data_IF_347722030342
#
_entry.id   IF_347722030342
#
_cell.length_a   1.000
_cell.length_b   1.000
_cell.length_c   1.000
_cell.angle_alpha   90.00
_cell.angle_beta   90.00
_cell.angle_gamma   90.00
#
_symmetry.space_group_name_H-M   'P 1'
#
loop_
_entity.id
_entity.type
_entity.pdbx_description
1 polymer ?
#
# COMPACT_ATOMS: atom_id res chain seq x y z
N UNK A 1 -30.51 13.55 -18.29
CA UNK A 1 -29.77 13.52 -17.31
C UNK A 1 -28.78 12.65 -17.01
N UNK A 2 -27.92 11.95 -18.43
CA UNK A 2 -26.73 11.16 -18.09
C UNK A 2 -25.27 11.91 -18.14
N UNK A 3 -24.89 12.90 -18.24
CA UNK A 3 -23.76 13.83 -18.08
C UNK A 3 -23.28 14.03 -17.00
N UNK A 4 -24.03 14.04 -15.83
CA UNK A 4 -23.30 14.35 -14.38
C UNK A 4 -22.90 13.51 -13.92
N UNK A 5 -24.07 12.15 -14.20
CA UNK A 5 -23.21 10.88 -12.85
C UNK A 5 -22.07 10.35 -13.24
N UNK A 6 -21.78 10.42 -14.52
CA UNK A 6 -20.72 10.06 -15.47
C UNK A 6 -19.65 11.14 -14.99
N UNK A 7 -19.57 12.01 -14.67
CA UNK A 7 -18.03 13.01 -13.90
C UNK A 7 -18.05 12.52 -12.51
N UNK A 8 -19.35 12.41 -11.91
CA UNK A 8 -19.25 11.37 -10.44
C UNK A 8 -17.94 10.42 -10.23
N UNK A 9 -18.40 9.28 -11.35
CA UNK A 9 -17.78 7.87 -11.07
C UNK A 9 -16.44 8.44 -11.82
N UNK A 10 -16.04 9.45 -12.43
CA UNK A 10 -14.89 9.62 -13.36
C UNK A 10 -14.02 10.28 -12.37
N UNK A 11 -14.77 11.31 -10.88
CA UNK A 11 -13.94 11.72 -9.79
C UNK A 11 -13.85 10.93 -8.61
N UNK A 12 -14.51 9.75 -8.65
CA UNK A 12 -14.56 8.89 -7.61
C UNK A 12 -13.68 7.77 -7.81
N UNK A 13 -13.17 7.44 -9.01
CA UNK A 13 -12.08 6.57 -9.79
C UNK A 13 -10.98 7.22 -9.44
N UNK A 14 -10.51 8.27 -9.87
CA UNK A 14 -9.49 9.14 -9.74
C UNK A 14 -9.06 9.27 -8.30
N UNK A 15 -10.27 9.99 -7.46
CA UNK A 15 -9.57 9.77 -5.84
C UNK A 15 -9.30 8.17 -5.68
N UNK A 16 -9.94 7.22 -5.89
CA UNK A 16 -9.41 5.95 -5.22
C UNK A 16 -8.01 5.57 -5.69
N UNK A 17 -7.91 5.97 -7.28
CA UNK A 17 -6.16 5.54 -8.17
C UNK A 17 -5.46 6.15 -7.04
N UNK A 18 -5.60 7.50 -6.54
CA UNK A 18 -5.11 8.63 -5.92
C UNK A 18 -4.16 8.16 -4.51
N UNK A 19 -5.65 7.72 -4.01
CA UNK A 19 -5.79 7.32 -2.56
C UNK A 19 -4.48 6.02 -2.84
N UNK A 20 -4.88 4.79 -3.70
CA UNK A 20 -4.26 3.48 -3.85
C UNK A 20 -2.91 4.01 -4.16
N UNK A 21 -2.49 4.77 -5.11
CA UNK A 21 -1.03 5.17 -5.11
C UNK A 21 -0.07 6.02 -3.68
N UNK A 22 -0.89 6.30 -2.69
CA UNK A 22 -0.40 7.17 -1.83
C UNK A 22 -0.43 5.96 -0.84
N UNK A 23 -1.13 5.17 -0.82
CA UNK A 23 -1.01 4.09 0.53
C UNK A 23 0.10 3.25 0.23
N UNK A 24 0.05 2.30 -1.22
CA UNK A 24 1.70 1.84 -2.03
C UNK A 24 2.84 2.72 -1.58
N UNK A 25 2.78 3.68 -1.69
CA UNK A 25 3.85 4.69 -1.23
C UNK A 25 4.64 4.82 -0.06
N UNK A 26 3.47 5.08 0.83
CA UNK A 26 3.43 4.95 2.55
C UNK A 26 4.05 3.59 2.86
N UNK A 27 3.21 2.21 2.12
CA UNK A 27 3.70 1.24 2.81
C UNK A 27 5.27 0.72 2.70
N UNK A 28 5.65 1.34 0.73
CA UNK A 28 6.88 0.82 0.54
C UNK A 28 7.57 0.93 1.49
N UNK A 29 7.70 2.91 1.93
CA UNK A 29 8.48 3.76 2.35
C UNK A 29 8.49 3.08 3.83
N UNK A 30 7.59 2.94 4.78
CA UNK A 30 7.61 2.38 5.74
C UNK A 30 8.20 1.32 5.73
N UNK A 31 8.09 0.16 4.99
CA UNK A 31 8.40 -0.79 4.91
C UNK A 31 10.20 -1.37 5.02
N UNK A 32 10.99 -0.14 3.62
CA UNK A 32 12.44 0.05 3.52
C UNK A 32 12.76 0.55 5.11
N UNK A 33 12.51 1.46 5.89
CA UNK A 33 12.72 1.95 7.05
C UNK A 33 12.58 0.81 8.23
N UNK A 34 11.89 0.18 8.45
CA UNK A 34 11.37 -0.75 9.32
C UNK A 34 12.45 -2.01 8.75
N UNK A 35 12.86 -2.44 7.73
CA UNK A 35 13.36 -3.51 7.16
C UNK A 35 15.02 -2.89 7.30
N UNK A 36 15.19 -1.51 7.19
CA UNK A 36 16.66 -0.87 7.50
C UNK A 36 17.00 -1.00 9.08
N UNK A 37 15.99 -0.61 9.51
CA UNK A 37 15.96 -0.83 11.21
C UNK A 37 16.20 -2.21 12.10
N UNK A 38 15.73 -3.23 11.56
CA UNK A 38 15.56 -4.11 12.03
C UNK A 38 17.13 -5.00 11.42
N UNK A 39 17.03 -4.92 10.02
CA UNK A 39 18.31 -5.93 9.56
C UNK A 39 19.73 -5.45 9.51
N UNK A 40 20.13 -3.82 9.66
CA UNK A 40 21.11 -3.24 9.98
C UNK A 40 21.48 -2.21 10.86
N UNK A 41 21.04 -2.54 12.48
CA UNK A 41 21.02 -1.43 12.95
C UNK A 41 22.50 -0.38 13.39
N UNK A 42 23.66 -1.13 12.74
CA UNK A 42 25.11 -0.71 12.99
C UNK A 42 25.34 0.04 11.97
N UNK A 43 24.58 0.25 10.70
CA UNK A 43 25.26 1.01 10.04
C UNK A 43 24.55 2.14 9.46
N UNK A 44 24.85 2.90 8.61
CA UNK A 44 24.25 4.14 8.70
C UNK A 44 22.98 4.22 8.12
N UNK A 45 22.36 3.55 6.90
CA UNK A 45 20.97 3.39 7.11
C UNK A 45 20.63 2.99 8.35
N UNK A 46 21.03 2.04 8.97
CA UNK A 46 20.25 1.96 10.72
C UNK A 46 19.94 3.04 11.47
N UNK A 47 20.68 4.39 11.53
CA UNK A 47 20.99 5.51 12.16
C UNK A 47 20.31 6.34 11.22
N UNK A 48 20.46 6.61 9.70
CA UNK A 48 19.39 7.43 9.06
C UNK A 48 17.95 6.88 9.60
N UNK A 49 17.32 5.72 9.48
CA UNK A 49 16.32 5.49 9.62
C UNK A 49 15.59 5.58 11.29
N UNK A 50 16.56 5.08 12.11
CA UNK A 50 16.26 5.61 13.78
C UNK A 50 15.87 7.24 13.64
N UNK A 51 16.61 8.11 13.20
CA UNK A 51 16.49 9.54 13.35
C UNK A 51 15.10 10.09 12.67
N UNK A 52 14.67 9.06 11.23
CA UNK A 52 13.80 9.37 10.29
C UNK A 52 12.37 8.97 10.89
N UNK A 53 12.28 7.70 11.31
CA UNK A 53 11.62 6.83 12.09
C UNK A 53 9.92 7.81 12.94
N UNK A 54 10.27 8.45 14.05
CA UNK A 54 9.49 9.67 14.80
C UNK A 54 8.54 10.79 13.65
N UNK A 55 9.47 11.27 12.13
CA UNK A 55 9.26 11.60 11.49
C UNK A 55 8.10 11.34 10.64
N UNK A 56 8.05 9.52 10.76
CA UNK A 56 7.17 8.88 9.91
C UNK A 56 5.64 9.32 10.43
N UNK A 57 5.68 9.39 11.62
CA UNK A 57 3.71 9.83 11.77
C UNK A 57 3.46 10.76 11.17
N UNK A 58 4.75 12.01 11.46
CA UNK A 58 3.98 12.90 10.54
C UNK A 58 3.84 12.91 9.56
N UNK A 59 4.40 12.40 8.24
CA UNK A 59 3.92 11.80 7.22
C UNK A 59 2.88 11.06 6.73
N UNK A 60 2.65 10.57 7.94
CA UNK A 60 1.23 9.58 7.80
C UNK A 60 0.39 10.15 8.20
N UNK A 61 0.61 11.46 9.05
CA UNK A 61 -0.50 12.90 9.37
C UNK A 61 -0.86 13.53 8.04
N UNK A 62 0.31 13.86 7.19
CA UNK A 62 -0.07 14.50 6.29
C UNK A 62 -0.57 13.59 4.92
N UNK A 63 -0.39 12.35 4.72
CA UNK A 63 -0.55 11.67 4.14
C UNK A 63 -1.88 11.57 4.02
N UNK A 64 -2.72 11.12 5.32
CA UNK A 64 -4.40 11.08 5.47
C UNK A 64 -4.78 12.38 5.38
N UNK A 65 -4.23 13.60 5.80
CA UNK A 65 -4.62 14.33 5.46
C UNK A 65 -4.94 15.82 4.15
N UNK A 66 -4.01 15.01 3.63
CA UNK A 66 -3.98 14.96 2.05
C UNK A 66 -5.16 14.25 1.30
N UNK A 67 -5.66 13.16 1.85
CA UNK A 67 -6.43 12.59 1.18
C UNK A 67 -7.86 12.90 1.57
N UNK A 68 -7.67 13.34 2.98
CA UNK A 68 -8.95 14.15 3.48
C UNK A 68 -9.17 15.51 2.36
N UNK A 69 -7.77 16.18 2.59
CA UNK A 69 -8.22 17.24 1.26
C UNK A 69 -8.85 16.72 -0.07
N UNK A 70 -7.88 16.42 -0.59
CA UNK A 70 -8.27 15.03 -1.80
C UNK A 70 -10.35 14.91 -1.88
N UNK A 71 -10.34 14.52 -0.71
CA UNK A 71 -11.71 13.78 -0.77
C UNK A 71 -12.93 15.29 -0.43
N UNK A 72 -12.43 16.11 0.49
CA UNK A 72 -13.69 17.84 0.15
C UNK A 72 -13.43 18.03 -0.91
N UNK A 73 -12.16 18.05 -2.04
CA UNK A 73 -11.87 18.57 -3.36
C UNK A 73 -12.90 17.73 -3.84
N UNK A 74 -13.21 16.98 -3.94
CA UNK A 74 -13.55 15.99 -5.10
C UNK A 74 -15.44 15.76 -4.93
N UNK A 75 -15.98 16.50 -3.57
CA UNK A 75 -16.70 16.35 -2.98
C UNK A 75 -18.06 15.06 -2.56
N UNK A 76 -17.15 14.24 -2.86
CA UNK A 76 -17.26 12.70 -2.32
C UNK A 76 -18.16 12.24 -1.24
N UNK A 77 -18.89 11.35 -1.54
CA UNK A 77 -19.38 10.74 -0.07
C UNK A 77 -19.15 9.56 0.24
N UNK A 78 -18.25 8.94 0.54
CA UNK A 78 -17.54 7.93 0.62
C UNK A 78 -18.68 6.94 1.34
N UNK A 79 -19.76 7.39 2.02
CA UNK A 79 -20.50 6.26 2.30
C UNK A 79 -22.08 6.56 1.03
N UNK A 80 -22.23 7.34 0.25
CA UNK A 80 -22.90 7.52 -1.02
C UNK A 80 -23.42 6.26 -1.87
N UNK A 81 -24.95 6.61 -2.41
CA UNK A 81 -25.27 5.09 -3.20
C UNK A 81 -24.22 4.65 -4.11
N UNK A 82 -23.46 5.60 -4.79
CA UNK A 82 -22.53 5.50 -5.93
C UNK A 82 -21.42 5.00 -5.53
N UNK A 83 -20.57 4.63 -4.46
CA UNK A 83 -19.95 3.72 -3.80
C UNK A 83 -20.13 2.12 -3.27
N UNK A 84 -21.69 2.21 -2.60
CA UNK A 84 -21.99 0.79 -2.41
C UNK A 84 -22.73 0.36 -3.77
N UNK A 85 -22.73 0.90 -5.43
CA UNK A 85 -23.04 0.16 -5.99
C UNK A 85 -21.80 -0.24 -6.73
N UNK A 86 -20.63 0.71 -6.22
CA UNK A 86 -19.18 -0.09 -6.88
C UNK A 86 -18.52 -0.98 -6.12
N UNK A 87 -19.23 -1.03 -5.19
CA UNK A 87 -18.26 -2.30 -4.10
C UNK A 87 -19.62 -3.91 -4.18
N UNK A 88 -20.92 -3.72 -4.21
CA UNK A 88 -21.85 -4.39 -4.94
C UNK A 88 -21.50 -5.32 -6.27
N UNK A 89 -20.84 -4.45 -7.16
CA UNK A 89 -20.34 -4.83 -8.70
C UNK A 89 -19.34 -6.25 -8.68
N UNK A 90 -20.03 -7.43 -9.32
CA UNK A 90 -18.63 -8.67 -9.56
C UNK A 90 -17.87 -7.87 -10.32
N UNK A 91 -17.58 -7.23 -10.79
CA UNK A 91 -16.09 -7.23 -11.53
C UNK A 91 -15.11 -6.33 -10.79
N UNK A 92 -15.42 -5.61 -9.80
CA UNK A 92 -15.25 -4.86 -8.71
C UNK A 92 -14.33 -6.32 -7.74
N UNK A 93 -15.66 -7.11 -7.51
CA UNK A 93 -15.77 -8.15 -6.48
C UNK A 93 -14.43 -9.04 -7.20
N UNK A 94 -14.27 -10.08 -8.44
CA UNK A 94 -13.16 -10.24 -9.21
C UNK A 94 -12.05 -9.64 -9.16
N UNK A 95 -11.75 -8.54 -9.50
CA UNK A 95 -10.48 -7.81 -9.06
C UNK A 95 -9.97 -8.05 -8.42
N UNK A 96 -10.52 -7.53 -7.30
CA UNK A 96 -9.88 -7.49 -5.16
C UNK A 96 -9.92 -9.21 -5.15
N UNK A 97 -10.82 -10.58 -5.66
CA UNK A 97 -10.08 -11.74 -5.45
C UNK A 97 -8.70 -11.63 -6.29
N UNK A 98 -8.47 -11.70 -7.70
CA UNK A 98 -7.31 -11.59 -8.54
C UNK A 98 -6.33 -10.85 -7.74
N UNK A 99 -6.51 -9.64 -7.10
CA UNK A 99 -5.40 -9.19 -6.40
C UNK A 99 -4.86 -9.62 -5.07
N UNK A 100 -5.98 -10.28 -4.23
CA UNK A 100 -5.79 -10.84 -3.33
C UNK A 100 -4.49 -12.48 -3.68
N UNK A 101 -5.08 -13.25 -4.95
CA UNK A 101 -4.46 -13.88 -5.18
C UNK A 101 -3.32 -14.06 -5.70
N UNK A 102 -3.08 -12.90 -6.28
CA UNK A 102 -1.36 -12.61 -6.61
C UNK A 102 -0.57 -11.88 -5.42
N UNK A 103 -1.59 -11.26 -4.40
CA UNK A 103 -0.55 -11.21 -3.28
C UNK A 103 -0.36 -11.94 -2.24
N UNK A 104 -1.18 -13.19 -2.53
CA UNK A 104 -1.02 -14.43 -1.52
C UNK A 104 0.21 -14.87 -2.59
N UNK A 105 0.54 -15.36 -3.57
CA UNK A 105 1.85 -15.24 -4.51
C UNK A 105 2.71 -14.89 -4.47
N UNK A 106 2.48 -13.22 -4.12
CA UNK A 106 4.29 -12.53 -4.26
C UNK A 106 4.13 -12.71 -2.59
N UNK A 107 3.71 -13.05 -1.61
CA UNK A 107 4.17 -13.61 -0.21
C UNK A 107 5.02 -14.98 -0.61
N UNK A 108 4.51 -15.88 -1.14
CA UNK A 108 5.34 -17.26 -0.96
C UNK A 108 6.23 -16.92 -2.26
N UNK A 109 6.27 -16.42 -2.68
CA UNK A 109 7.50 -16.18 -4.33
C UNK A 109 9.04 -15.33 -2.77
N UNK A 110 7.80 -14.24 -2.29
CA UNK A 110 9.42 -13.26 -1.37
C UNK A 110 9.52 -13.98 -0.34
N UNK A 111 8.72 -14.80 0.47
CA UNK A 111 9.33 -15.90 1.47
C UNK A 111 10.39 -16.80 1.14
N UNK A 112 10.17 -17.38 -0.38
CA UNK A 112 11.22 -18.13 -0.75
C UNK A 112 12.85 -17.47 -0.81
N UNK A 113 12.56 -15.97 -1.60
CA UNK A 113 13.91 -15.19 -1.50
C UNK A 113 14.42 -14.45 -0.98
N UNK A 114 13.41 -14.09 0.67
CA UNK A 114 13.66 -13.90 1.93
C UNK A 114 14.69 -14.88 2.53
N UNK A 115 14.33 -15.99 2.32
CA UNK A 115 14.94 -16.92 3.19
C UNK A 115 16.16 -17.05 2.64
N UNK A 116 16.78 -17.14 1.24
CA UNK A 116 17.68 -17.23 0.78
C UNK A 116 18.57 -15.86 0.89
N UNK A 117 18.32 -15.14 0.49
CA UNK A 117 18.91 -13.62 1.39
C UNK A 117 19.59 -13.71 2.87
N UNK A 118 18.53 -14.13 3.53
CA UNK A 118 18.44 -14.14 5.00
C UNK A 118 19.96 -14.72 5.09
N UNK A 119 20.21 -16.06 4.35
CA UNK A 119 21.52 -17.12 4.66
C UNK A 119 23.00 -16.34 4.50
N UNK A 120 22.57 -14.89 3.32
CA UNK A 120 23.82 -14.50 2.41
C UNK A 120 24.36 -13.42 2.88
N UNK A 121 23.01 -12.63 3.72
CA UNK A 121 23.62 -10.97 3.88
C UNK A 121 23.76 -11.56 5.75
N UNK A 122 23.23 -12.30 6.14
CA UNK A 122 23.45 -11.96 8.05
C UNK A 122 22.70 -10.89 8.46
N UNK A 123 21.57 -10.68 8.35
CA UNK A 123 20.66 -9.31 9.19
C UNK A 123 20.49 -10.06 10.76
N UNK A 124 20.94 -8.34 11.45
CA UNK A 124 21.34 -8.61 12.97
C UNK A 124 19.77 -9.24 13.47
N UNK A 125 18.13 -9.14 12.93
CA UNK A 125 17.08 -9.75 13.42
C UNK A 125 16.36 -10.64 11.97
N UNK A 126 16.78 -12.06 11.83
CA UNK A 126 16.61 -12.45 10.84
C UNK A 126 14.95 -12.91 10.64
N UNK A 127 14.25 -12.97 11.50
CA UNK A 127 12.95 -13.74 12.03
C UNK A 127 12.05 -12.43 11.62
N UNK A 128 12.22 -10.76 12.49
CA UNK A 128 11.68 -9.68 12.12
C UNK A 128 11.46 -9.25 10.61
N UNK A 129 12.95 -8.94 10.71
CA UNK A 129 13.07 -8.28 9.11
C UNK A 129 12.74 -8.92 7.57
N UNK A 130 13.03 -10.45 7.80
CA UNK A 130 11.88 -10.96 6.84
C UNK A 130 10.44 -11.25 6.91
N UNK A 131 10.19 -11.37 8.21
CA UNK A 131 8.33 -10.88 8.48
C UNK A 131 7.81 -9.66 8.08
N UNK A 132 8.81 -9.04 8.03
CA UNK A 132 8.50 -7.05 7.87
C UNK A 132 8.65 -7.22 6.22
N UNK A 133 9.91 -7.61 5.63
CA UNK A 133 9.92 -7.45 4.61
C UNK A 133 8.91 -8.44 3.78
N UNK A 134 7.94 -9.53 4.11
CA UNK A 134 6.77 -10.39 3.75
C UNK A 134 5.78 -9.63 3.59
N UNK A 135 5.64 -9.18 4.91
CA UNK A 135 4.54 -8.15 4.72
C UNK A 135 4.12 -7.14 3.49
N UNK A 136 5.29 -6.56 3.82
CA UNK A 136 5.80 -4.78 2.78
C UNK A 136 5.47 -5.59 1.22
N UNK A 137 5.78 -6.71 1.16
CA UNK A 137 5.63 -7.51 -0.45
C UNK A 137 4.63 -7.70 -0.57
N UNK A 138 3.96 -8.41 0.35
CA UNK A 138 2.47 -8.65 -0.36
C UNK A 138 1.57 -7.98 -0.24
N UNK A 139 1.58 -7.05 0.93
CA UNK A 139 0.55 -5.42 0.81
C UNK A 139 0.58 -4.90 -0.93
N UNK A 140 2.48 -4.59 -0.90
CA UNK A 140 2.42 -3.64 -2.37
C UNK A 140 2.15 -4.46 -3.46
N UNK A 141 2.27 -5.70 -3.05
CA UNK A 141 1.64 -6.85 -4.49
C UNK A 141 0.54 -6.52 -5.11
N UNK A 142 -0.39 -6.83 -3.35
CA UNK A 142 -1.86 -6.99 -3.91
C UNK A 142 -2.62 -5.73 -4.18
N UNK A 143 -1.72 -4.06 -3.47
CA UNK A 143 -1.80 -2.86 -4.03
C UNK A 143 -1.56 -2.59 -5.28
N UNK A 144 -0.37 -2.93 -6.11
CA UNK A 144 -0.28 -3.33 -7.33
C UNK A 144 -1.37 -3.47 -8.06
N UNK A 145 -1.43 -4.77 -8.10
CA UNK A 145 -2.64 -5.52 -8.56
C UNK A 145 -3.68 -5.25 -8.70
N UNK A 146 -4.28 -3.99 -7.22
CA UNK A 146 -5.27 -3.32 -7.43
C UNK A 146 -5.51 -2.49 -8.50
N UNK A 147 -4.07 -1.47 -8.42
CA UNK A 147 -3.96 -0.47 -8.93
C UNK A 147 -4.27 -0.71 -10.87
N UNK A 148 -3.50 -2.25 -11.27
CA UNK A 148 -3.29 -3.02 -12.40
C UNK A 148 -5.00 -3.21 -12.92
N UNK A 149 -5.79 -4.17 -12.02
CA UNK A 149 -7.06 -4.24 -12.58
C UNK A 149 -8.22 -3.15 -12.34
N UNK A 150 -7.33 -2.03 -11.55
CA UNK A 150 -8.90 -0.76 -11.86
C UNK A 150 -8.63 -0.03 -12.89
N UNK A 151 -8.23 -0.42 -14.23
CA UNK A 151 -8.00 -0.11 -15.63
C UNK A 151 -9.38 -1.22 -16.71
#
# INVERSE_FOLDING_TARGET
MLPEELNEIDRLAHYYRSALWTALSVVVCMGAFAIALLGFPDTQAGGLARTIWPMLTIVCVIAVGGLQAAKKKADIDPMGNAVESMLGDELYKASLNRAYRNGFFGVLIAQFLLIAASVWIGFAQPVATTACATLVAGVAVTLLSLLFYDR
#
